data_IF_886031818950
#
_entry.id   IF_886031818950
#
_cell.length_a   1.000
_cell.length_b   1.000
_cell.length_c   1.000
_cell.angle_alpha   90.00
_cell.angle_beta   90.00
_cell.angle_gamma   90.00
#
_symmetry.space_group_name_H-M   'P 1'
#
loop_
_entity.id
_entity.type
_entity.pdbx_description
1 polymer ?
#
# COMPACT_ATOMS: atom_id res chain seq x y z
N UNK A 1 -12.09 2.45 4.56
CA UNK A 1 -11.36 1.51 5.35
C UNK A 1 -9.62 2.19 5.74
N UNK A 2 -9.73 1.69 6.88
CA UNK A 2 -8.01 2.28 7.83
C UNK A 2 -6.64 1.61 7.18
N UNK A 3 -5.75 1.90 7.81
CA UNK A 3 -4.53 0.80 7.88
C UNK A 3 -4.71 -0.49 9.05
N UNK A 4 -5.44 -0.38 9.72
CA UNK A 4 -5.80 -1.86 10.58
C UNK A 4 -6.67 -2.37 9.88
N UNK A 5 -7.93 -1.80 9.43
CA UNK A 5 -9.23 -2.89 8.88
C UNK A 5 -8.38 -3.22 7.51
N UNK A 6 -7.58 -2.54 6.54
CA UNK A 6 -6.60 -2.81 5.20
C UNK A 6 -5.96 -4.18 5.63
N UNK A 7 -5.17 -4.04 6.74
CA UNK A 7 -4.31 -5.34 7.66
C UNK A 7 -5.08 -6.59 7.31
N UNK A 8 -6.27 -6.55 7.81
CA UNK A 8 -7.03 -7.44 8.91
C UNK A 8 -7.37 -7.84 7.05
N UNK A 9 -7.87 -7.07 6.13
CA UNK A 9 -8.78 -7.61 4.85
C UNK A 9 -7.18 -8.24 4.14
N UNK A 10 -6.12 -8.09 3.84
CA UNK A 10 -5.58 -8.27 3.29
C UNK A 10 -4.65 -9.89 3.75
N UNK A 11 -5.04 -10.07 5.53
CA UNK A 11 -4.53 -11.06 5.81
C UNK A 11 -5.69 -12.17 5.36
N UNK A 12 -6.50 -12.06 5.41
CA UNK A 12 -7.62 -12.51 5.52
C UNK A 12 -7.90 -12.95 3.62
N UNK A 13 -7.56 -12.51 3.11
CA UNK A 13 -7.27 -12.82 1.94
C UNK A 13 -6.23 -13.39 0.98
N UNK A 14 -5.25 -13.44 2.27
CA UNK A 14 -3.63 -14.37 1.99
C UNK A 14 -2.75 -13.56 1.08
N UNK A 15 -3.04 -12.29 0.92
CA UNK A 15 -2.29 -11.40 0.05
C UNK A 15 -1.11 -11.93 0.84
N UNK A 16 0.33 -12.18 0.07
CA UNK A 16 1.11 -12.33 0.78
C UNK A 16 1.89 -11.09 1.45
N UNK A 17 2.76 -11.06 2.60
CA UNK A 17 3.37 -10.06 3.28
C UNK A 17 4.69 -9.15 2.41
N UNK A 18 4.95 -9.89 1.73
CA UNK A 18 6.13 -9.32 1.10
C UNK A 18 5.67 -8.49 -0.04
N UNK A 19 4.53 -8.97 -0.63
CA UNK A 19 4.04 -7.67 -1.78
C UNK A 19 3.61 -6.32 -1.69
N UNK A 20 3.47 -5.96 -0.07
CA UNK A 20 2.86 -4.92 0.69
C UNK A 20 4.06 -4.26 2.10
N UNK A 21 4.04 -3.21 1.83
CA UNK A 21 3.78 -2.48 3.60
C UNK A 21 3.12 -1.35 3.86
N UNK A 22 2.17 -1.49 5.27
CA UNK A 22 1.71 -0.43 5.50
C UNK A 22 2.25 0.13 6.04
N UNK A 23 3.54 0.62 6.66
CA UNK A 23 4.34 1.53 7.19
C UNK A 23 5.30 1.88 6.24
N UNK A 24 5.11 2.58 5.09
CA UNK A 24 6.16 2.83 4.38
C UNK A 24 7.47 2.56 4.33
N UNK A 25 8.77 3.05 4.00
CA UNK A 25 9.83 2.85 4.06
C UNK A 25 10.30 2.21 2.76
N UNK A 26 11.13 1.65 2.34
CA UNK A 26 11.43 1.00 0.99
C UNK A 26 12.38 -0.25 0.83
N UNK A 27 11.33 -1.05 1.23
CA UNK A 27 10.81 -2.62 0.81
C UNK A 27 11.39 -2.78 -0.66
N UNK A 28 11.97 -4.00 -0.58
CA UNK A 28 12.27 -4.17 -1.89
C UNK A 28 10.65 -5.17 -2.75
N UNK A 29 10.25 -4.60 -4.04
CA UNK A 29 9.46 -4.98 -4.75
C UNK A 29 7.99 -5.43 -3.96
N UNK A 30 7.45 -3.97 -3.18
CA UNK A 30 6.71 -3.81 -2.48
C UNK A 30 6.06 -2.40 -2.65
N UNK A 31 4.89 -2.56 -2.56
CA UNK A 31 3.60 -1.39 -2.82
C UNK A 31 3.48 -1.13 -1.17
N UNK A 32 3.74 0.55 -1.21
CA UNK A 32 3.66 0.50 0.36
C UNK A 32 2.60 2.19 0.31
N UNK A 33 2.22 1.77 1.62
CA UNK A 33 1.47 3.41 1.96
C UNK A 33 2.15 3.90 3.47
N UNK A 34 2.47 5.31 3.23
CA UNK A 34 2.80 6.21 4.39
C UNK A 34 1.88 7.54 4.37
N UNK A 35 2.01 8.01 5.78
CA UNK A 35 1.84 9.35 5.44
C UNK A 35 2.80 10.22 5.91
N UNK A 36 2.79 11.09 5.50
CA UNK A 36 3.96 12.25 5.22
C UNK A 36 2.89 13.83 5.85
N UNK A 37 3.38 14.28 6.73
CA UNK A 37 2.47 15.90 7.34
C UNK A 37 1.33 15.60 6.71
N UNK A 38 0.28 14.79 7.38
CA UNK A 38 -0.87 14.75 6.93
C UNK A 38 -1.44 14.45 5.62
N UNK A 39 -0.49 14.05 4.58
CA UNK A 39 -0.41 13.21 3.24
C UNK A 39 -0.62 12.35 2.89
N UNK A 40 -1.16 11.33 2.35
CA UNK A 40 -1.17 9.85 2.13
C UNK A 40 -0.77 9.90 1.03
N UNK A 41 0.68 8.77 1.08
CA UNK A 41 0.93 8.33 -0.41
C UNK A 41 0.98 6.98 -0.40
N UNK A 42 0.68 6.35 -1.73
CA UNK A 42 0.69 5.34 -2.27
C UNK A 42 2.04 5.13 -3.26
N UNK A 43 2.41 3.88 -3.17
CA UNK A 43 4.02 3.90 -4.36
C UNK A 43 4.60 2.40 -4.09
N UNK A 44 5.23 2.42 -5.32
CA UNK A 44 5.83 0.79 -5.35
C UNK A 44 7.21 1.40 -5.07
N UNK A 45 7.95 0.46 -4.17
CA UNK A 45 9.34 0.44 -3.52
C UNK A 45 9.91 -0.71 -4.36
N UNK A 46 11.35 -0.49 -4.51
CA UNK A 46 12.10 -1.36 -5.61
C UNK A 46 13.73 -0.93 -5.65
N UNK A 47 14.50 -1.89 -5.22
CA UNK A 47 16.10 -1.29 -4.61
C UNK A 47 16.41 0.17 -4.47
N UNK A 48 15.48 0.51 -3.62
CA UNK A 48 15.73 1.59 -2.84
C UNK A 48 14.97 3.19 -3.30
N UNK A 49 14.47 2.87 -4.39
CA UNK A 49 13.47 3.72 -5.35
C UNK A 49 12.21 3.84 -5.34
N UNK A 50 11.39 4.96 -5.17
CA UNK A 50 9.91 4.69 -4.85
C UNK A 50 9.69 5.37 -6.65
N UNK A 51 8.70 4.58 -6.80
CA UNK A 51 7.72 4.89 -8.51
C UNK A 51 6.03 4.68 -8.18
N UNK A 52 5.29 5.17 -9.48
CA UNK A 52 4.21 5.32 -9.10
C UNK A 52 3.22 5.97 -8.16
N UNK A 53 4.15 6.99 -7.82
CA UNK A 53 3.85 7.78 -6.31
C UNK A 53 2.30 8.25 -6.41
N UNK A 54 1.22 7.98 -5.91
CA UNK A 54 0.14 8.63 -6.12
C UNK A 54 -0.62 9.36 -4.36
N UNK A 55 -0.75 10.59 -4.13
CA UNK A 55 -0.95 11.14 -3.04
C UNK A 55 -2.45 11.05 -3.05
N UNK A 56 -2.67 10.98 -1.75
CA UNK A 56 -4.30 11.64 -0.96
C UNK A 56 -4.28 12.35 -0.19
N UNK A 57 -5.75 13.09 0.15
CA UNK A 57 -5.91 13.77 1.23
C UNK A 57 -6.45 12.83 2.29
N UNK A 58 -6.46 12.27 2.45
CA UNK A 58 -7.55 10.87 3.22
C UNK A 58 -6.87 9.59 3.15
N UNK A 59 -6.65 9.12 4.50
CA UNK A 59 -6.52 7.94 4.74
C UNK A 59 -7.26 6.61 3.50
N UNK A 60 -8.55 6.22 3.81
CA UNK A 60 -9.48 5.29 3.48
C UNK A 60 -9.29 5.40 1.93
N UNK A 61 -9.00 6.96 1.01
CA UNK A 61 -8.81 6.66 -0.35
C UNK A 61 -7.13 5.87 -1.13
N UNK A 62 -6.72 6.59 -0.13
CA UNK A 62 -5.03 5.75 0.03
C UNK A 62 -5.08 4.46 0.17
N UNK A 63 -5.82 4.09 0.91
CA UNK A 63 -6.03 2.39 1.62
C UNK A 63 -6.72 1.80 0.34
N UNK A 64 -7.69 2.34 -0.37
CA UNK A 64 -8.60 1.49 -1.36
C UNK A 64 -7.68 1.40 -2.39
N UNK A 65 -7.16 2.32 -2.72
CA UNK A 65 -6.40 2.36 -4.14
C UNK A 65 -5.32 1.05 -3.91
N UNK A 66 -4.45 1.57 -3.12
CA UNK A 66 -3.26 -0.04 -2.56
C UNK A 66 -3.89 -1.29 -2.54
N UNK A 67 -5.74 -1.35 -1.54
CA UNK A 67 -6.07 -2.50 -1.82
C UNK A 67 -6.47 -3.08 -3.53
N UNK A 68 -7.03 -2.43 -4.45
CA UNK A 68 -6.84 -2.73 -5.76
C UNK A 68 -5.86 -3.03 -6.72
N UNK A 69 -4.81 -2.30 -6.00
CA UNK A 69 -3.74 -2.50 -7.17
C UNK A 69 -2.79 -4.10 -6.41
N UNK A 70 -3.07 -4.40 -5.25
CA UNK A 70 -2.88 -5.40 -5.01
C UNK A 70 -3.58 -6.57 -5.48
N UNK A 71 -5.05 -6.35 -5.81
CA UNK A 71 -5.66 -7.35 -6.45
C UNK A 71 -5.52 -7.83 -8.02
N UNK A 72 -4.78 -6.33 -8.53
CA UNK A 72 -4.32 -6.31 -9.91
C UNK A 72 -3.51 -7.21 -9.87
N UNK A 73 -2.11 -7.21 -8.49
CA UNK A 73 -1.10 -7.66 -9.29
C UNK A 73 -1.71 -9.88 -8.94
N UNK A 74 -2.57 -9.50 -7.88
CA UNK A 74 -2.45 -11.35 -7.90
C UNK A 74 -4.04 -11.64 -8.51
N UNK A 75 -4.28 -11.00 -10.00
CA UNK A 75 -4.83 -11.33 -10.99
C UNK A 75 -6.37 -11.75 -10.10
N UNK A 76 -7.00 -10.69 -9.47
CA UNK A 76 -8.46 -11.24 -8.56
C UNK A 76 -9.33 -10.25 -9.06
#
# INVERSE_FOLDING_TARGET
>A
MNRVKLKIILEENKIPRDLYSLSGGLPNESYCINEVDGIWEVYYSERGVKSQLKLFNIEEDACEFLYNKLLDIIGR
#
